data_IF_586635918430
#
_entry.id   IF_586635918430
#
_cell.length_a   1.000
_cell.length_b   1.000
_cell.length_c   1.000
_cell.angle_alpha   90.00
_cell.angle_beta   90.00
_cell.angle_gamma   90.00
#
_symmetry.space_group_name_H-M   'P 1'
#
loop_
_entity.id
_entity.type
_entity.pdbx_description
1 polymer ?
#
# COMPACT_ATOMS: atom_id res chain seq x y z
N UNK A 1 8.08 -10.96 -10.35
CA UNK A 1 7.84 -10.36 -9.10
C UNK A 1 6.90 -9.92 -8.92
N UNK A 2 6.05 -10.32 -7.25
CA UNK A 2 4.95 -9.90 -6.49
C UNK A 2 5.17 -8.60 -5.55
N UNK A 3 4.63 -7.50 -5.86
CA UNK A 3 4.72 -6.46 -4.50
C UNK A 3 3.24 -6.46 -3.91
N UNK A 4 3.51 -6.62 -2.79
CA UNK A 4 2.14 -6.50 -2.09
C UNK A 4 2.64 -5.65 -0.76
N UNK A 5 1.73 -4.64 -0.19
CA UNK A 5 1.80 -3.93 0.98
C UNK A 5 0.65 -4.32 2.02
N UNK A 6 0.96 -3.81 2.89
CA UNK A 6 0.16 -4.61 4.72
C UNK A 6 -0.01 -2.50 4.81
N UNK A 7 -0.91 -2.36 5.22
CA UNK A 7 -1.51 -0.96 5.58
C UNK A 7 -1.99 -1.15 7.15
N UNK A 8 -0.82 -1.05 7.92
CA UNK A 8 -1.55 -1.00 9.53
C UNK A 8 -1.01 -0.01 10.67
N UNK A 9 -2.76 0.09 11.48
CA UNK A 9 -2.23 1.22 12.13
C UNK A 9 -1.03 2.21 12.77
N UNK A 10 -0.42 1.01 13.00
CA UNK A 10 1.06 1.65 13.26
C UNK A 10 2.17 1.32 12.38
N UNK A 11 1.97 0.49 11.45
CA UNK A 11 3.14 0.13 10.86
C UNK A 11 2.88 -0.25 9.04
N UNK A 12 3.07 -0.13 8.42
CA UNK A 12 3.12 -0.25 6.72
C UNK A 12 4.41 -1.23 6.34
N UNK A 13 4.58 -2.33 6.05
CA UNK A 13 4.95 -3.21 5.04
C UNK A 13 4.28 -3.65 3.42
N UNK A 14 5.86 -3.57 3.15
CA UNK A 14 5.92 -3.91 1.90
C UNK A 14 7.00 -5.03 2.08
N UNK A 15 6.52 -6.26 0.87
CA UNK A 15 6.49 -7.79 0.62
C UNK A 15 6.96 -7.87 -0.92
N UNK A 16 8.43 -8.45 -1.44
CA UNK A 16 8.45 -8.76 -3.16
C UNK A 16 8.25 -10.16 -2.66
N UNK A 17 8.16 -10.72 -3.47
CA UNK A 17 7.59 -12.10 -3.52
C UNK A 17 8.39 -12.35 -5.16
N UNK A 18 9.17 -13.74 -5.24
CA UNK A 18 9.85 -13.85 -6.83
C UNK A 18 8.68 -14.71 -7.60
N UNK A 19 7.84 -15.20 -7.08
CA UNK A 19 6.25 -15.31 -8.43
C UNK A 19 5.36 -15.80 -7.25
N UNK A 20 3.96 -16.59 -8.16
CA UNK A 20 3.20 -16.91 -7.11
C UNK A 20 3.42 -18.44 -7.29
N UNK A 21 4.33 -18.98 -8.02
CA UNK A 21 4.46 -20.52 -8.06
C UNK A 21 5.69 -20.95 -7.24
N UNK A 22 6.89 -19.71 -7.30
CA UNK A 22 7.75 -19.94 -5.84
C UNK A 22 7.50 -18.50 -5.23
N UNK A 23 6.81 -18.64 -4.18
CA UNK A 23 6.64 -17.48 -3.45
C UNK A 23 7.89 -17.47 -2.23
N UNK A 24 8.79 -17.47 -2.73
CA UNK A 24 10.27 -17.02 -1.89
C UNK A 24 10.31 -15.69 -1.66
N UNK A 25 10.67 -14.94 -0.72
CA UNK A 25 10.53 -13.72 0.02
C UNK A 25 12.47 -12.47 -0.59
N UNK A 26 11.92 -12.37 -1.45
CA UNK A 26 12.95 -11.45 -2.34
C UNK A 26 13.75 -10.07 -1.22
N UNK A 27 12.28 -9.23 -0.72
CA UNK A 27 12.95 -7.96 0.53
C UNK A 27 11.81 -8.08 1.36
N UNK A 28 11.47 -7.53 2.39
CA UNK A 28 10.57 -6.99 3.55
C UNK A 28 11.10 -5.45 3.85
N UNK A 29 10.44 -4.84 3.21
CA UNK A 29 10.32 -3.80 4.68
C UNK A 29 9.74 -2.73 5.46
N UNK A 30 9.57 -2.19 6.49
CA UNK A 30 8.53 -1.58 7.17
C UNK A 30 9.13 0.07 7.42
N UNK A 31 7.84 0.74 7.17
CA UNK A 31 8.10 2.34 7.75
C UNK A 31 6.53 2.50 8.69
N UNK A 32 7.03 3.34 9.17
CA UNK A 32 5.76 3.99 10.41
C UNK A 32 4.64 4.56 9.50
N UNK A 33 3.97 4.25 9.80
CA UNK A 33 2.46 4.76 9.35
C UNK A 33 2.02 6.17 9.24
N UNK A 34 2.30 6.16 10.84
CA UNK A 34 1.92 8.05 11.31
C UNK A 34 0.76 8.16 11.00
N UNK A 35 -0.27 7.62 11.27
CA UNK A 35 -1.24 7.99 11.01
C UNK A 35 -2.22 9.48 11.87
N UNK A 36 -1.49 9.27 13.00
CA UNK A 36 -1.93 10.70 13.29
C UNK A 36 -1.61 11.97 12.55
N UNK A 37 -0.64 11.76 12.03
CA UNK A 37 -0.37 12.83 10.72
C UNK A 37 -1.47 12.91 9.58
N UNK A 38 -2.30 11.98 9.56
CA UNK A 38 -2.80 12.66 8.56
C UNK A 38 -3.39 11.46 7.63
N UNK A 39 -3.79 11.53 6.65
CA UNK A 39 -4.20 10.77 5.19
C UNK A 39 -3.39 11.21 4.41
N UNK A 40 -2.70 12.19 3.96
CA UNK A 40 -1.97 12.88 2.84
C UNK A 40 -0.61 12.63 3.52
N UNK A 41 -0.04 12.01 4.74
CA UNK A 41 1.25 11.56 5.40
C UNK A 41 1.45 10.05 4.97
N UNK A 42 0.26 9.36 5.02
CA UNK A 42 0.07 7.89 4.90
C UNK A 42 0.53 7.69 3.78
N UNK A 43 -0.44 8.66 2.71
CA UNK A 43 0.04 7.74 1.31
C UNK A 43 1.69 8.79 1.07
N UNK A 44 2.15 9.31 1.12
CA UNK A 44 3.40 9.58 1.23
C UNK A 44 4.52 8.66 2.14
N UNK A 45 4.06 8.21 2.68
CA UNK A 45 4.92 7.19 3.50
C UNK A 45 4.49 5.47 2.78
N UNK A 46 3.70 5.70 2.44
CA UNK A 46 3.27 4.28 1.10
C UNK A 46 4.13 4.52 0.22
N UNK A 47 4.32 5.73 -0.97
CA UNK A 47 5.38 6.40 -1.54
C UNK A 47 6.22 5.71 -1.28
N UNK A 48 6.98 6.86 -0.01
CA UNK A 48 8.47 6.12 0.08
C UNK A 48 8.78 4.94 0.43
N UNK A 49 8.11 4.05 1.15
CA UNK A 49 8.12 2.29 1.00
C UNK A 49 8.12 1.93 -0.74
N UNK A 50 7.42 2.15 -1.54
CA UNK A 50 7.46 1.69 -2.67
C UNK A 50 8.69 1.89 -3.16
N UNK A 51 9.17 3.38 -3.13
CA UNK A 51 10.06 4.17 -3.76
C UNK A 51 11.63 3.33 -3.30
N UNK A 52 11.47 2.64 -1.81
CA UNK A 52 12.90 2.34 -1.19
C UNK A 52 12.80 0.77 -1.96
N UNK A 53 11.59 0.13 -1.87
CA UNK A 53 11.72 -1.34 -2.16
C UNK A 53 11.87 -1.31 -3.80
N UNK A 54 11.78 -0.29 -4.58
CA UNK A 54 11.58 -0.70 -6.21
C UNK A 54 13.36 -0.59 -6.12
N UNK A 55 13.98 1.05 -5.24
CA UNK A 55 15.80 1.24 -5.73
C UNK A 55 16.47 0.04 -4.97
N UNK A 56 16.28 -0.77 -4.09
CA UNK A 56 16.53 -1.72 -3.85
C UNK A 56 16.99 -2.88 -4.22
N UNK A 57 16.09 -3.24 -5.30
CA UNK A 57 16.01 -4.60 -6.23
C UNK A 57 16.24 -4.09 -7.74
N UNK A 58 16.39 -2.89 -8.15
CA UNK A 58 16.52 -2.08 -9.40
C UNK A 58 15.18 -3.07 -10.43
N UNK A 59 14.20 -2.59 -9.27
CA UNK A 59 13.01 -2.87 -10.37
C UNK A 59 11.80 -2.57 -10.23
N UNK A 60 11.17 -1.99 -10.90
CA UNK A 60 9.62 -0.98 -10.79
C UNK A 60 8.54 -2.20 -11.27
N UNK A 61 7.73 -1.91 -10.34
CA UNK A 61 6.32 -2.45 -10.53
C UNK A 61 5.22 -1.83 -11.14
N UNK A 62 4.49 -2.45 -12.22
CA UNK A 62 3.37 -1.61 -12.89
C UNK A 62 1.90 -2.01 -12.14
N UNK A 63 1.70 -2.75 -10.77
CA UNK A 63 0.75 -2.93 -10.03
C UNK A 63 1.39 -3.54 -8.69
N UNK A 64 0.55 -3.52 -7.36
CA UNK A 64 0.27 -4.14 -6.59
C UNK A 64 -0.62 -4.18 -5.48
N UNK A 65 -0.41 -4.98 -4.84
CA UNK A 65 -2.07 -5.51 -4.01
C UNK A 65 -1.32 -4.85 -2.55
N UNK A 66 -2.60 -4.52 -2.13
CA UNK A 66 -2.53 -3.76 -0.78
C UNK A 66 -3.99 -4.22 0.36
N UNK A 67 -3.33 -4.62 1.40
CA UNK A 67 -3.79 -5.26 2.30
C UNK A 67 -4.42 -3.73 3.20
N UNK A 68 -5.93 -3.63 3.80
CA UNK A 68 -6.21 -2.41 4.57
C UNK A 68 -7.15 -2.64 5.29
N UNK A 69 -7.21 -2.25 6.63
CA UNK A 69 -8.18 -2.75 7.77
C UNK A 69 -9.44 -2.28 7.59
N UNK A 70 -9.94 -1.74 6.22
CA UNK A 70 -11.36 -1.39 6.53
C UNK A 70 -11.60 -2.03 4.65
N UNK A 71 -12.89 -1.39 4.45
CA UNK A 71 -13.03 -2.54 2.96
C UNK A 71 -13.65 -1.10 1.72
N UNK A 72 -13.72 -0.80 0.87
CA UNK A 72 -13.61 -0.41 -0.42
C UNK A 72 -15.21 -0.31 -0.93
N UNK A 73 -16.07 0.65 -0.41
CA UNK A 73 -17.32 1.06 -0.44
C UNK A 73 -17.57 0.87 -2.60
N UNK A 74 -18.35 -0.24 -2.89
CA UNK A 74 -18.33 -0.47 -4.67
C UNK A 74 -19.10 0.91 -5.57
N UNK A 75 -20.52 1.39 -4.52
CA UNK A 75 -20.26 2.63 -5.50
C UNK A 75 -19.64 3.77 -5.13
N UNK A 76 -19.08 4.51 -4.12
CA UNK A 76 -18.26 5.56 -3.63
C UNK A 76 -16.58 5.13 -4.22
N UNK A 77 -16.71 3.76 -4.09
CA UNK A 77 -14.94 3.90 -4.29
C UNK A 77 -14.49 4.30 -3.10
N UNK A 78 -14.80 4.65 -1.74
CA UNK A 78 -14.08 5.25 -0.56
C UNK A 78 -14.27 3.83 0.20
N UNK A 79 -12.88 4.56 1.06
CA UNK A 79 -12.74 3.20 2.31
C UNK A 79 -13.47 3.61 3.19
N UNK A 80 -14.30 2.30 3.69
CA UNK A 80 -15.05 2.63 4.91
C UNK A 80 -14.67 1.46 6.34
N UNK A 81 -14.84 1.46 7.40
CA UNK A 81 -15.01 1.04 8.41
C UNK A 81 -13.40 0.22 8.95
N UNK A 82 -12.48 1.24 8.77
CA UNK A 82 -11.03 0.98 9.09
C UNK A 82 -10.87 1.53 10.56
N UNK A 83 -10.39 1.21 11.31
CA UNK A 83 -9.82 1.42 12.45
C UNK A 83 -9.13 2.81 12.55
N UNK A 84 -8.47 2.73 11.33
CA UNK A 84 -7.77 4.13 10.91
C UNK A 84 -8.53 5.23 10.75
N UNK A 85 -8.98 6.18 11.27
CA UNK A 85 -9.94 7.29 11.35
C UNK A 85 -9.66 8.18 10.18
N UNK A 86 -8.24 8.55 9.99
CA UNK A 86 -7.67 9.17 8.69
C UNK A 86 -8.26 8.91 7.54
N UNK A 87 -8.12 7.41 7.26
CA UNK A 87 -8.27 6.68 5.97
C UNK A 87 -9.91 6.55 5.63
N UNK A 88 -10.63 6.66 6.86
CA UNK A 88 -12.33 6.29 6.12
C UNK A 88 -12.67 7.62 5.41
N UNK A 89 -13.58 7.48 4.40
CA UNK A 89 -14.25 8.31 3.72
C UNK A 89 -12.97 9.17 2.19
N UNK A 90 -12.21 8.27 2.19
CA UNK A 90 -11.10 8.59 1.43
C UNK A 90 -10.62 7.30 0.36
N UNK A 91 -10.81 8.06 -0.87
CA UNK A 91 -10.59 7.36 -2.11
C UNK A 91 -8.41 6.69 -2.46
N UNK A 92 -8.68 6.23 -1.39
CA UNK A 92 -7.28 5.24 -1.45
C UNK A 92 -7.20 4.74 -2.35
N UNK A 93 -7.43 4.17 -3.20
CA UNK A 93 -7.55 2.95 -4.59
C UNK A 93 -6.61 3.79 -5.30
N UNK A 94 -7.67 5.18 -6.00
CA UNK A 94 -7.25 6.09 -6.72
C UNK A 94 -6.12 6.92 -6.57
N UNK A 95 -6.63 7.42 -4.78
CA UNK A 95 -4.93 8.34 -4.72
C UNK A 95 -3.91 7.51 -4.94
N UNK A 96 -3.99 6.15 -4.36
CA UNK A 96 -2.27 5.71 -4.74
C UNK A 96 -1.90 4.96 -5.89
N UNK A 97 -2.97 5.13 -6.30
CA UNK A 97 -2.56 4.59 -8.28
C UNK A 97 -1.66 5.96 -9.10
N UNK A 98 -2.95 6.67 -8.61
CA UNK A 98 -1.95 8.75 -8.98
C UNK A 98 -0.40 8.75 -8.81
N UNK A 99 -0.70 8.59 -7.29
CA UNK A 99 0.63 9.13 -6.82
C UNK A 99 2.14 7.67 -6.81
N UNK A 100 1.22 6.48 -7.50
CA UNK A 100 2.42 5.42 -7.83
C UNK A 100 2.81 5.45 -9.00
N UNK A 101 1.92 5.77 -9.66
CA UNK A 101 1.72 5.55 -11.20
C UNK A 101 1.58 4.01 -11.36
N UNK A 102 0.44 3.27 -10.58
CA UNK A 102 0.76 1.77 -10.53
C UNK A 102 -0.86 1.32 -10.66
N UNK A 103 -1.08 0.04 -10.81
CA UNK A 103 -2.41 -0.49 -11.06
C UNK A 103 -2.39 -0.78 -9.35
N UNK A 104 -3.52 -0.51 -8.31
CA UNK A 104 -3.78 -1.14 -7.23
C UNK A 104 -5.15 -1.85 -7.12
N UNK A 105 -4.42 -3.10 -6.25
CA UNK A 105 -5.55 -4.22 -5.70
C UNK A 105 -5.39 -3.99 -4.90
N UNK A 106 -6.89 -3.76 -4.08
CA UNK A 106 -7.47 -3.29 -2.73
C UNK A 106 -7.68 -4.85 -2.15
N UNK A 107 -7.34 -5.29 -0.79
CA UNK A 107 -7.99 -6.54 -0.66
C UNK A 107 -8.58 -6.67 0.98
#
# INVERSE_FOLDING_TARGET
MLLGIDLGGTKIEGIVLKSRENPEEVIRHRVNTEEEKGYSQVISNIKSLVDYIESNINHKFSKLGIGTPGTIDPESGLLKNSNSQCLNGMPIQKDLSKVLNKSILIQ
#
